data_IF_849192251903
#
_entry.id   IF_849192251903
#
_cell.length_a   1.000
_cell.length_b   1.000
_cell.length_c   1.000
_cell.angle_alpha   90.00
_cell.angle_beta   90.00
_cell.angle_gamma   90.00
#
_symmetry.space_group_name_H-M   'P 1'
#
loop_
_entity.id
_entity.type
_entity.pdbx_description
1 polymer ?
#
# COMPACT_ATOMS: atom_id res chain seq x y z
N UNK A 1 24.40 2.42 -8.04
CA UNK A 1 23.45 2.29 -6.58
C UNK A 1 23.53 0.52 -7.54
N UNK A 2 23.34 -0.47 -6.65
CA UNK A 2 23.36 -1.81 -6.86
C UNK A 2 22.03 -2.36 -7.65
N UNK A 3 22.20 -2.71 -8.52
CA UNK A 3 20.71 -3.43 -9.07
C UNK A 3 20.23 -4.08 -7.98
N UNK A 4 18.32 -3.48 -7.61
CA UNK A 4 17.59 -4.43 -6.61
C UNK A 4 17.42 -5.87 -6.73
N UNK A 5 18.09 -6.82 -7.73
CA UNK A 5 18.21 -8.19 -7.69
C UNK A 5 19.61 -7.69 -6.64
N UNK A 6 20.29 -7.65 -6.96
CA UNK A 6 21.91 -7.88 -6.57
C UNK A 6 21.88 -7.31 -4.33
N UNK A 7 21.16 -6.41 -4.59
CA UNK A 7 21.02 -6.33 -3.24
C UNK A 7 20.05 -6.79 -2.58
N UNK A 8 19.64 -7.66 -2.75
CA UNK A 8 18.31 -8.72 -2.36
C UNK A 8 18.95 -9.69 -1.91
N UNK A 9 20.41 -10.43 -3.04
CA UNK A 9 21.30 -11.24 -2.83
C UNK A 9 22.01 -10.96 -1.53
N UNK A 10 22.55 -9.77 -1.79
CA UNK A 10 24.02 -8.87 -0.76
C UNK A 10 23.14 -9.33 0.66
N UNK A 11 22.02 -9.17 0.72
CA UNK A 11 21.12 -8.36 2.28
C UNK A 11 20.75 -10.25 2.73
N UNK A 12 20.89 -11.15 1.72
CA UNK A 12 20.47 -12.52 2.37
C UNK A 12 21.77 -13.18 2.37
N UNK A 13 23.11 -12.81 2.21
CA UNK A 13 24.52 -13.55 2.86
C UNK A 13 24.48 -12.77 4.48
N UNK A 14 24.48 -11.37 4.26
CA UNK A 14 24.15 -10.58 5.84
C UNK A 14 23.29 -11.55 6.79
N UNK A 15 21.93 -11.79 6.43
CA UNK A 15 21.43 -12.29 7.17
C UNK A 15 22.04 -13.44 7.47
N UNK A 16 22.49 -14.64 7.01
CA UNK A 16 23.49 -15.73 6.92
C UNK A 16 24.31 -15.58 7.90
N UNK A 17 25.02 -14.62 7.21
CA UNK A 17 26.07 -14.24 8.51
C UNK A 17 25.70 -13.48 9.98
N UNK A 18 24.70 -12.86 10.05
CA UNK A 18 24.35 -12.17 11.37
C UNK A 18 22.46 -12.87 11.30
N UNK A 19 22.30 -13.77 11.61
CA UNK A 19 20.60 -13.73 11.61
C UNK A 19 19.83 -13.06 12.93
N UNK A 20 20.36 -12.82 13.90
CA UNK A 20 19.94 -12.49 15.19
C UNK A 20 19.41 -10.72 14.81
N UNK A 21 20.49 -10.07 13.28
CA UNK A 21 19.63 -8.46 13.32
C UNK A 21 18.29 -8.53 12.22
N UNK A 22 17.01 -8.35 12.54
CA UNK A 22 16.37 -8.15 12.17
C UNK A 22 15.80 -7.13 11.18
N UNK A 23 17.28 -6.18 11.54
CA UNK A 23 17.14 -4.51 10.78
C UNK A 23 17.32 -5.07 9.46
N UNK A 24 18.45 -6.17 9.14
CA UNK A 24 19.12 -7.04 7.83
C UNK A 24 17.22 -7.50 6.90
N UNK A 25 16.25 -8.17 8.04
CA UNK A 25 15.44 -8.58 7.15
C UNK A 25 14.65 -7.62 6.72
N UNK A 26 14.10 -6.58 7.49
CA UNK A 26 13.69 -5.00 7.05
C UNK A 26 13.80 -4.55 5.81
N UNK A 27 15.52 -4.45 5.95
CA UNK A 27 16.05 -4.11 4.61
C UNK A 27 16.20 -5.09 3.60
N UNK A 28 15.73 -6.34 3.34
CA UNK A 28 15.69 -7.25 2.53
C UNK A 28 14.34 -7.39 2.26
N UNK A 29 13.23 -7.26 2.99
CA UNK A 29 11.86 -6.62 2.81
C UNK A 29 11.43 -5.95 1.68
N UNK A 30 12.18 -4.29 2.19
CA UNK A 30 12.01 -3.45 0.89
C UNK A 30 12.63 -3.37 -0.09
N UNK A 31 13.79 -4.44 -0.28
CA UNK A 31 14.74 -4.47 -1.32
C UNK A 31 13.62 -5.57 -2.68
N UNK A 32 12.89 -6.40 -1.61
CA UNK A 32 11.93 -6.92 -2.38
C UNK A 32 10.62 -6.42 -3.17
N UNK A 33 10.03 -5.77 -2.03
CA UNK A 33 9.08 -5.20 -2.70
C UNK A 33 9.41 -4.22 -3.66
N UNK A 34 10.58 -3.67 -4.32
CA UNK A 34 11.08 -3.10 -5.00
C UNK A 34 11.12 -3.88 -6.60
N UNK A 35 11.05 -5.23 -6.50
CA UNK A 35 11.77 -5.89 -7.25
C UNK A 35 10.43 -6.94 -7.68
N UNK A 36 9.04 -6.79 -7.14
CA UNK A 36 7.80 -7.46 -7.34
C UNK A 36 7.80 -8.50 -6.42
N UNK A 37 8.74 -8.90 -5.86
CA UNK A 37 8.44 -10.26 -4.75
C UNK A 37 8.25 -10.02 -3.59
N UNK A 38 6.51 -9.74 -3.94
CA UNK A 38 5.96 -9.02 -2.48
C UNK A 38 5.59 -10.37 -1.80
N UNK A 39 5.22 -11.76 -1.92
CA UNK A 39 5.35 -12.94 -0.99
C UNK A 39 6.38 -12.94 0.44
N UNK A 40 7.55 -13.04 -0.53
CA UNK A 40 8.86 -13.43 0.18
C UNK A 40 8.79 -12.07 1.16
N UNK A 41 8.33 -10.81 0.64
CA UNK A 41 8.64 -9.17 1.55
C UNK A 41 7.67 -9.80 2.64
N UNK A 42 6.32 -9.82 2.30
CA UNK A 42 5.27 -10.31 3.41
C UNK A 42 5.49 -10.96 4.52
N UNK A 43 6.63 -12.59 4.14
CA UNK A 43 6.93 -13.46 5.10
C UNK A 43 8.00 -12.86 6.17
N UNK A 44 8.45 -11.59 5.57
CA UNK A 44 9.69 -11.00 6.35
C UNK A 44 9.17 -10.04 7.49
N UNK A 45 8.49 -9.33 6.58
CA UNK A 45 7.62 -8.04 7.10
C UNK A 45 6.89 -8.67 8.75
N UNK A 46 6.13 -9.93 8.29
CA UNK A 46 5.14 -10.40 9.46
C UNK A 46 5.91 -10.97 10.59
N UNK A 47 6.96 -11.39 10.26
CA UNK A 47 8.46 -12.30 10.98
C UNK A 47 8.80 -10.90 12.26
N UNK A 48 8.74 -9.82 11.63
CA UNK A 48 9.84 -8.63 12.62
C UNK A 48 9.01 -8.36 13.89
N UNK A 49 10.09 -8.38 14.81
CA UNK A 49 9.89 -8.16 16.21
C UNK A 49 9.52 -6.74 16.48
N UNK A 50 8.31 -6.95 17.69
CA UNK A 50 7.34 -5.52 17.75
C UNK A 50 8.22 -4.35 17.76
N UNK A 51 9.47 -4.27 18.14
CA UNK A 51 10.25 -2.77 17.89
C UNK A 51 10.59 -2.08 16.56
N UNK A 52 10.97 -3.53 15.62
CA UNK A 52 10.54 -2.98 13.96
C UNK A 52 9.58 -3.16 13.33
N UNK A 53 8.43 -3.93 13.81
CA UNK A 53 6.98 -3.58 13.26
C UNK A 53 6.16 -2.50 13.31
N UNK A 54 7.04 -1.60 14.55
CA UNK A 54 6.45 -0.44 14.97
C UNK A 54 7.10 0.59 13.93
N UNK A 55 8.21 0.26 13.62
CA UNK A 55 8.73 1.28 11.86
C UNK A 55 8.26 1.81 11.11
N UNK A 56 8.27 3.15 10.73
CA UNK A 56 7.23 3.86 9.61
C UNK A 56 7.54 2.84 8.65
N UNK A 57 9.19 2.29 8.14
CA UNK A 57 9.37 1.44 6.80
C UNK A 57 8.58 0.40 6.71
N UNK A 58 8.72 -0.29 8.14
CA UNK A 58 7.69 -1.59 8.02
C UNK A 58 6.16 -1.02 7.99
N UNK A 59 5.64 -0.64 8.39
CA UNK A 59 4.37 0.27 8.37
C UNK A 59 3.61 0.55 6.80
N UNK A 60 4.95 1.78 6.37
CA UNK A 60 4.81 1.33 4.75
C UNK A 60 4.78 0.49 4.09
N UNK A 61 5.70 -0.91 4.48
CA UNK A 61 5.96 -1.84 3.44
C UNK A 61 4.67 -2.99 3.42
N UNK A 62 4.17 -2.96 4.80
CA UNK A 62 3.06 -3.69 4.81
C UNK A 62 1.66 -2.95 4.45
N UNK A 63 1.62 -1.64 4.22
CA UNK A 63 0.33 -1.21 3.52
C UNK A 63 0.63 -1.54 2.53
N UNK A 64 1.88 -1.30 1.72
CA UNK A 64 1.97 -1.32 0.03
C UNK A 64 1.69 -2.96 -0.11
N UNK A 65 2.09 -4.12 0.94
CA UNK A 65 1.12 -5.21 0.13
C UNK A 65 0.00 -5.51 0.46
N UNK A 66 -0.07 -5.08 1.60
CA UNK A 66 -2.08 -5.02 1.69
C UNK A 66 -2.82 -4.94 0.12
N UNK A 67 -2.24 -3.25 -0.45
CA UNK A 67 -2.77 -2.94 -1.33
C UNK A 67 -2.28 -3.79 -2.93
N UNK A 68 -0.96 -4.42 -2.69
CA UNK A 68 -0.64 -5.30 -3.96
C UNK A 68 -1.30 -6.27 -3.64
N UNK A 69 -1.56 -7.21 -2.78
CA UNK A 69 -2.98 -8.48 -2.52
C UNK A 69 -4.19 -8.04 -3.14
N UNK A 70 -4.49 -7.25 -2.61
CA UNK A 70 -5.86 -7.04 -3.05
C UNK A 70 -6.01 -6.74 -5.02
N UNK A 71 -4.98 -6.33 -5.53
CA UNK A 71 -5.01 -6.97 -7.10
C UNK A 71 -4.50 -8.20 -7.61
N UNK A 72 -3.91 -8.77 -6.91
CA UNK A 72 -3.26 -10.08 -7.29
C UNK A 72 -4.74 -11.05 -8.26
N UNK A 73 -6.03 -10.55 -8.45
CA UNK A 73 -6.86 -10.95 -9.16
C UNK A 73 -7.86 -10.15 -9.86
N UNK A 74 -7.60 -9.13 -9.74
CA UNK A 74 -7.96 -7.47 -10.17
C UNK A 74 -7.94 -7.82 -11.53
N UNK A 75 -9.07 -6.58 -12.75
CA UNK A 75 -8.72 -6.35 -13.82
C UNK A 75 -7.84 -5.45 -14.13
N UNK A 76 -7.72 -5.20 -15.39
CA UNK A 76 -6.40 -3.76 -15.55
C UNK A 76 -7.11 -2.70 -15.36
N UNK A 77 -6.33 -1.71 -15.29
CA UNK A 77 -6.93 -0.50 -14.96
C UNK A 77 -7.69 0.48 -15.82
N UNK A 78 -7.61 0.01 -17.35
CA UNK A 78 -8.59 0.49 -18.29
C UNK A 78 -9.96 -0.25 -18.09
N UNK A 79 -10.31 -1.54 -17.76
CA UNK A 79 -10.99 -2.64 -17.86
C UNK A 79 -12.11 -1.47 -16.12
N UNK A 80 -11.33 -1.34 -15.18
CA UNK A 80 -11.55 -0.98 -13.68
C UNK A 80 -12.28 0.91 -14.12
N UNK A 81 -11.42 1.87 -14.90
CA UNK A 81 -11.62 2.78 -15.23
C UNK A 81 -13.20 2.56 -15.84
N UNK A 82 -13.27 2.00 -16.97
CA UNK A 82 -14.82 1.89 -18.20
C UNK A 82 -15.70 1.54 -16.75
N UNK A 83 -15.54 0.44 -15.57
CA UNK A 83 -16.57 -0.20 -14.86
C UNK A 83 -17.02 1.67 -14.57
N UNK A 84 -15.92 1.69 -13.72
CA UNK A 84 -16.55 3.27 -12.46
C UNK A 84 -16.95 4.50 -13.16
N UNK A 85 -16.43 3.94 -14.89
CA UNK A 85 -17.23 5.73 -15.93
C UNK A 85 -18.82 4.78 -16.05
N UNK A 86 -19.13 3.78 -16.26
CA UNK A 86 -20.42 3.67 -16.22
C UNK A 86 -21.35 3.01 -15.33
N UNK A 87 -20.56 2.90 -14.07
CA UNK A 87 -21.54 3.03 -12.50
C UNK A 87 -20.50 3.48 -11.53
N UNK A 88 -20.56 4.80 -11.67
CA UNK A 88 -19.78 5.55 -10.12
C UNK A 88 -20.41 5.07 -8.60
N UNK A 89 -21.23 4.21 -8.69
CA UNK A 89 -21.27 3.91 -7.45
C UNK A 89 -21.12 2.30 -7.09
N UNK A 90 -20.49 1.69 -8.12
CA UNK A 90 -19.72 0.83 -8.02
C UNK A 90 -18.15 0.51 -7.22
N UNK A 91 -18.58 0.81 -5.46
CA UNK A 91 -17.70 0.85 -4.69
C UNK A 91 -16.68 -0.08 -4.84
N UNK A 92 -16.09 -1.40 -4.96
CA UNK A 92 -15.67 -2.31 -5.59
C UNK A 92 -14.22 -2.12 -6.41
N UNK A 93 -15.44 -1.70 -7.65
CA UNK A 93 -14.67 -0.95 -8.80
C UNK A 93 -13.57 -0.22 -8.09
N UNK A 94 -14.03 1.14 -7.74
CA UNK A 94 -13.60 2.02 -7.08
C UNK A 94 -12.25 2.02 -6.22
N UNK A 95 -12.83 0.58 -5.52
CA UNK A 95 -11.42 0.50 -4.62
C UNK A 95 -10.28 -0.22 -4.83
N UNK A 96 -10.74 -0.81 -6.13
CA UNK A 96 -9.98 -1.48 -7.09
C UNK A 96 -8.87 -0.49 -7.83
N UNK A 97 -9.30 0.46 -8.39
CA UNK A 97 -8.89 1.36 -9.41
C UNK A 97 -7.89 2.11 -8.48
N UNK A 98 -8.55 2.72 -7.34
CA UNK A 98 -7.50 3.57 -6.22
C UNK A 98 -6.34 2.91 -5.89
N UNK A 99 -6.04 1.27 -5.54
CA UNK A 99 -5.32 0.80 -4.92
C UNK A 99 -4.09 0.52 -6.63
N UNK A 100 -4.77 0.64 -7.73
CA UNK A 100 -4.24 0.72 -8.40
C UNK A 100 -3.33 1.76 -8.98
N UNK A 101 -3.86 2.98 -9.03
CA UNK A 101 -3.47 4.51 -8.87
C UNK A 101 -2.29 4.24 -8.06
N UNK A 102 -2.54 4.09 -7.11
CA UNK A 102 -1.35 4.24 -6.06
C UNK A 102 -0.42 3.41 -5.95
N UNK A 103 -0.35 2.22 -6.22
CA UNK A 103 1.11 1.52 -6.78
C UNK A 103 1.81 1.92 -7.84
N UNK A 104 1.03 2.11 -8.73
CA UNK A 104 1.53 3.12 -9.91
C UNK A 104 2.26 4.48 -9.88
N UNK A 105 1.56 5.20 -8.13
CA UNK A 105 1.94 6.60 -8.09
C UNK A 105 1.63 7.89 -8.43
N UNK A 106 0.01 7.67 -9.18
CA UNK A 106 -0.75 8.13 -9.40
C UNK A 106 -1.25 8.55 -7.75
N UNK A 107 -0.66 8.86 -6.99
CA UNK A 107 -1.49 9.11 -5.48
C UNK A 107 -2.89 9.98 -5.59
N UNK A 108 -2.73 11.23 -5.81
CA UNK A 108 -4.30 12.31 -5.92
C UNK A 108 -5.13 11.24 -6.94
N UNK A 109 -4.87 10.65 -7.62
CA UNK A 109 -6.13 10.00 -8.17
C UNK A 109 -6.43 8.97 -7.43
N UNK A 110 -5.59 7.83 -6.37
CA UNK A 110 -5.96 6.69 -5.43
C UNK A 110 -6.94 7.46 -4.50
N UNK A 111 -6.62 8.39 -3.88
CA UNK A 111 -7.51 9.20 -3.11
C UNK A 111 -8.58 9.71 -3.29
N UNK A 112 -8.47 10.48 -4.22
CA UNK A 112 -9.97 10.65 -4.93
C UNK A 112 -11.16 9.25 -5.07
N UNK A 113 -10.48 8.10 -5.28
CA UNK A 113 -11.10 7.26 -5.11
C UNK A 113 -11.83 6.76 -3.83
N UNK A 114 -11.01 6.46 -3.45
CA UNK A 114 -11.19 6.19 -1.93
C UNK A 114 -12.19 6.90 -1.06
N UNK A 115 -11.83 8.51 -0.97
CA UNK A 115 -12.78 9.43 -0.66
C UNK A 115 -14.06 9.90 -1.31
N UNK A 116 -14.52 9.42 -2.35
CA UNK A 116 -15.94 9.05 -2.99
C UNK A 116 -16.51 7.68 -2.81
N UNK A 117 -15.62 6.83 -2.31
CA UNK A 117 -16.31 5.73 -1.52
C UNK A 117 -16.69 6.42 -0.38
N UNK A 118 -15.55 6.41 0.51
CA UNK A 118 -16.20 7.42 1.71
C UNK A 118 -17.52 8.31 1.60
N UNK A 119 -17.40 9.15 0.47
CA UNK A 119 -18.58 10.05 0.28
C UNK A 119 -19.95 9.54 0.43
N UNK A 120 -19.47 8.63 -0.65
CA UNK A 120 -21.03 7.67 -1.08
C UNK A 120 -21.73 6.20 0.15
N UNK A 121 -20.59 5.68 0.53
CA UNK A 121 -20.94 4.85 1.86
C UNK A 121 -19.63 4.11 2.68
N UNK A 122 -19.76 4.92 3.76
CA UNK A 122 -18.81 5.18 4.75
C UNK A 122 -18.61 3.62 5.75
N UNK A 123 -19.63 2.41 5.83
CA UNK A 123 -20.02 1.66 6.49
C UNK A 123 -19.35 0.25 5.61
N UNK A 124 -19.20 0.55 4.08
CA UNK A 124 -18.93 0.00 3.45
C UNK A 124 -17.90 -0.89 3.43
N UNK A 125 -17.83 -2.07 3.58
CA UNK A 125 -17.36 -3.59 3.11
C UNK A 125 -15.85 -3.26 4.80
N UNK A 126 -16.95 -3.15 5.86
CA UNK A 126 -15.75 -3.15 7.59
C UNK A 126 -15.43 -1.63 7.42
N UNK A 127 -16.03 -0.14 6.98
CA UNK A 127 -15.13 0.78 6.78
C UNK A 127 -14.07 0.46 5.72
N UNK A 128 -14.32 -0.42 4.53
CA UNK A 128 -13.28 -0.13 3.76
C UNK A 128 -12.58 1.08 3.38
N UNK A 129 -13.49 2.40 3.13
CA UNK A 129 -13.20 3.30 2.31
C UNK A 129 -12.34 4.45 3.69
N UNK A 130 -12.71 3.99 4.92
CA UNK A 130 -11.97 5.26 5.84
C UNK A 130 -10.46 4.33 5.96
N UNK A 131 -10.58 2.85 5.83
CA UNK A 131 -9.30 2.18 5.87
C UNK A 131 -8.12 2.50 4.91
N UNK A 132 -8.77 2.56 3.75
CA UNK A 132 -8.25 2.05 2.42
C UNK A 132 -7.02 4.15 2.33
N UNK A 133 -7.99 4.73 3.02
CA UNK A 133 -7.56 6.20 3.27
C UNK A 133 -6.36 6.30 3.99
N UNK A 134 -6.28 5.47 5.27
CA UNK A 134 -5.60 5.50 6.22
C UNK A 134 -4.59 5.04 5.91
N UNK A 135 -4.81 3.66 5.43
CA UNK A 135 -3.06 3.25 4.44
C UNK A 135 -2.49 3.65 3.61
N UNK A 136 -3.10 4.33 2.51
CA UNK A 136 -2.94 5.57 1.84
C UNK A 136 -1.72 6.62 2.45
N UNK A 137 -2.41 7.11 3.16
CA UNK A 137 -1.55 8.16 3.98
C UNK A 137 -0.36 7.61 4.81
N UNK A 138 -0.08 6.27 4.70
CA UNK A 138 0.91 5.82 5.25
C UNK A 138 2.26 5.90 3.93
N UNK A 139 1.24 5.60 2.90
CA UNK A 139 2.24 4.64 1.69
C UNK A 139 2.60 5.99 1.05
N UNK A 140 2.28 7.09 0.92
CA UNK A 140 1.87 8.06 0.14
C UNK A 140 3.44 9.21 1.23
N UNK A 141 4.22 9.85 -0.30
CA UNK A 141 5.26 10.77 0.61
C UNK A 141 4.85 11.61 0.32
N UNK A 142 4.13 12.76 -0.07
CA UNK A 142 3.76 13.62 -0.36
C UNK A 142 3.27 13.99 0.95
N UNK A 143 3.69 15.14 2.13
CA UNK A 143 3.00 15.39 2.69
C UNK A 143 1.91 16.48 2.57
N UNK A 144 1.91 17.08 2.17
CA UNK A 144 0.93 18.40 1.24
C UNK A 144 0.04 17.57 0.93
N UNK A 145 0.01 16.86 0.19
CA UNK A 145 -0.95 16.17 -0.34
C UNK A 145 -1.80 15.18 0.44
N UNK A 146 -1.14 14.37 1.56
CA UNK A 146 -1.74 13.65 2.44
C UNK A 146 -2.60 14.88 3.72
N UNK A 147 -2.35 16.05 3.84
CA UNK A 147 -2.47 16.90 4.60
C UNK A 147 -3.89 17.33 3.85
N UNK A 148 -3.85 17.44 2.81
CA UNK A 148 -5.05 18.26 2.07
C UNK A 148 -6.12 17.16 2.24
N UNK A 149 -5.84 15.81 1.80
CA UNK A 149 -7.13 14.84 2.02
C UNK A 149 -7.35 14.27 3.00
N UNK A 150 -6.46 14.54 4.45
CA UNK A 150 -6.78 14.33 5.46
C UNK A 150 -8.07 15.37 6.06
N UNK A 151 -7.83 16.38 5.52
CA UNK A 151 -8.76 17.49 5.84
C UNK A 151 -10.01 17.39 5.38
N UNK A 152 -9.87 16.88 4.23
CA UNK A 152 -11.36 16.15 3.32
C UNK A 152 -11.85 15.38 3.89
N UNK A 153 -11.30 14.31 4.57
CA UNK A 153 -11.80 12.82 4.91
C UNK A 153 -12.43 13.56 6.49
N UNK A 154 -11.90 14.34 7.23
CA UNK A 154 -12.62 14.70 8.33
C UNK A 154 -13.80 15.16 8.26
N UNK A 155 -13.60 16.12 7.32
CA UNK A 155 -14.85 16.68 7.05
C UNK A 155 -15.88 16.01 6.29
N UNK A 156 -15.86 14.54 6.07
CA UNK A 156 -16.77 13.98 5.60
C UNK A 156 -17.37 13.24 6.87
N UNK A 157 -16.18 13.09 7.86
CA UNK A 157 -16.83 12.18 8.82
C UNK A 157 -17.51 12.72 10.29
N UNK A 158 -16.73 14.29 10.39
CA UNK A 158 -17.90 15.05 11.12
C UNK A 158 -18.98 15.40 10.52
#
# INVERSE_FOLDING_TARGET
PLDPQAQAAALREAIAAAPDKDELKLDLALALLKTGDTAEAEQLIDALPANLATDDRAVRAKARLSFANVLKDAPDTGTLQATVDADGADLRARHLLGVRHLLDGNDEAALEQFLEMLRQDRTFDDSLPRRSLIDAFRVIEDEDLVGRYRRKMSALVF
#
